data_IF_435644241769
#
_entry.id   IF_435644241769
#
_cell.length_a   1.000
_cell.length_b   1.000
_cell.length_c   1.000
_cell.angle_alpha   90.00
_cell.angle_beta   90.00
_cell.angle_gamma   90.00
#
_symmetry.space_group_name_H-M   'P 1'
#
loop_
_entity.id
_entity.type
_entity.pdbx_description
1 polymer ?
#
# COMPACT_ATOMS: atom_id res chain seq x y z
N UNK A 1 35.13 -3.32 3.39
CA UNK A 1 33.75 -4.45 3.61
C UNK A 1 33.36 -4.08 1.82
N UNK A 2 33.36 -5.30 0.72
CA UNK A 2 32.76 -4.90 0.21
C UNK A 2 31.45 -5.21 0.53
N UNK A 3 30.28 -4.24 0.16
CA UNK A 3 28.77 -4.47 0.69
C UNK A 3 28.35 -5.19 -0.56
N UNK A 4 27.62 -6.86 -0.11
CA UNK A 4 27.42 -7.87 -0.73
C UNK A 4 26.41 -7.70 -2.17
N UNK A 5 26.08 -7.13 -3.58
CA UNK A 5 25.44 -6.79 -4.36
C UNK A 5 23.84 -6.86 -3.30
N UNK A 6 23.49 -8.57 -3.24
CA UNK A 6 22.31 -8.30 -2.20
C UNK A 6 21.96 -7.77 -1.45
N UNK A 7 22.54 -7.35 -0.56
CA UNK A 7 21.98 -6.65 0.22
C UNK A 7 22.25 -5.28 0.54
N UNK A 8 22.52 -4.56 -0.75
CA UNK A 8 22.25 -3.22 -1.49
C UNK A 8 21.41 -3.41 -2.16
N UNK A 9 20.34 -4.19 -2.86
CA UNK A 9 19.48 -4.69 -3.14
C UNK A 9 18.43 -4.84 -2.26
N UNK A 10 18.66 -5.39 -1.36
CA UNK A 10 17.77 -5.26 0.02
C UNK A 10 17.49 -4.32 0.55
N UNK A 11 18.51 -3.39 0.53
CA UNK A 11 18.21 -2.16 0.94
C UNK A 11 17.40 -1.20 0.28
N UNK A 12 17.33 -1.40 -0.97
CA UNK A 12 16.88 -0.36 -2.21
C UNK A 12 15.44 -0.88 -2.37
N UNK A 13 15.14 -1.89 -2.01
CA UNK A 13 13.74 -2.50 -1.87
C UNK A 13 13.26 -2.29 -0.97
N UNK A 14 13.73 -1.93 0.80
CA UNK A 14 13.02 -1.40 1.37
C UNK A 14 12.73 -0.27 1.93
N UNK A 15 13.50 0.77 1.33
CA UNK A 15 13.36 2.43 0.71
C UNK A 15 12.14 2.24 -0.02
N UNK A 16 11.78 1.48 -1.15
CA UNK A 16 10.61 1.43 -2.30
C UNK A 16 9.60 0.41 -1.69
N UNK A 17 9.67 0.33 -0.82
CA UNK A 17 8.08 -0.38 -0.16
C UNK A 17 7.60 1.04 0.72
N UNK A 18 8.80 1.22 1.99
CA UNK A 18 8.42 2.43 2.51
C UNK A 18 8.00 3.67 1.76
N UNK A 19 8.59 3.49 1.08
CA UNK A 19 7.79 4.88 0.31
C UNK A 19 6.38 4.69 -0.32
N UNK A 20 6.07 3.34 -0.42
CA UNK A 20 4.69 2.70 -1.07
C UNK A 20 3.51 2.77 0.04
N UNK A 21 4.14 2.37 1.04
CA UNK A 21 3.51 2.59 2.34
C UNK A 21 2.99 3.38 2.67
N UNK A 22 4.12 4.65 2.55
CA UNK A 22 3.40 6.39 3.20
C UNK A 22 2.37 6.73 2.41
N UNK A 23 2.85 6.38 0.99
CA UNK A 23 2.12 6.91 -0.67
C UNK A 23 0.51 6.12 -0.07
N UNK A 24 0.47 4.82 0.03
CA UNK A 24 -0.68 4.06 0.24
C UNK A 24 -1.74 5.28 1.46
N UNK A 25 -1.21 5.39 2.73
CA UNK A 25 -1.43 6.10 3.66
C UNK A 25 -2.48 7.29 3.27
N UNK A 26 -1.32 7.93 2.50
CA UNK A 26 -2.14 9.13 1.85
C UNK A 26 -3.49 9.02 1.43
N UNK A 27 -3.25 8.18 0.56
CA UNK A 27 -4.19 7.88 -0.48
C UNK A 27 -5.44 7.36 0.54
N UNK A 28 -5.22 6.20 1.65
CA UNK A 28 -6.28 6.19 2.69
C UNK A 28 -6.98 7.45 3.01
N UNK A 29 -5.92 8.02 3.71
CA UNK A 29 -6.24 9.51 3.92
C UNK A 29 -7.10 10.14 3.24
N UNK A 30 -6.63 10.20 2.01
CA UNK A 30 -7.68 10.83 0.76
C UNK A 30 -9.12 10.11 0.79
N UNK A 31 -9.19 9.16 0.55
CA UNK A 31 -10.37 8.32 0.23
C UNK A 31 -11.17 8.62 1.17
N UNK A 32 -10.73 8.46 2.87
CA UNK A 32 -11.87 9.13 4.24
C UNK A 32 -12.32 10.55 3.85
N UNK A 33 -11.40 11.12 3.73
CA UNK A 33 -11.57 12.69 3.79
C UNK A 33 -12.76 13.19 2.45
N UNK A 34 -12.69 12.02 1.18
CA UNK A 34 -13.67 12.23 0.56
C UNK A 34 -14.97 11.66 0.59
N UNK A 35 -15.14 10.12 1.21
CA UNK A 35 -16.06 9.93 1.79
C UNK A 35 -17.16 10.49 2.87
N UNK A 36 -15.90 11.75 4.16
CA UNK A 36 -16.50 12.48 4.67
C UNK A 36 -16.71 14.01 4.01
N UNK A 37 -16.71 14.47 3.03
CA UNK A 37 -17.42 15.37 1.83
C UNK A 37 -18.44 14.67 1.79
N UNK A 38 -18.70 13.68 0.93
CA UNK A 38 -20.05 12.94 0.33
C UNK A 38 -20.40 12.74 1.38
N UNK A 39 -20.84 12.54 2.98
CA UNK A 39 -21.55 12.51 4.24
C UNK A 39 -21.81 13.65 4.54
N UNK A 40 -21.00 14.46 4.41
CA UNK A 40 -21.63 16.01 4.74
C UNK A 40 -22.26 16.73 3.78
N UNK A 41 -22.36 16.12 2.48
CA UNK A 41 -23.14 16.79 1.15
C UNK A 41 -24.65 16.04 1.70
N UNK A 42 -24.54 14.90 2.12
CA UNK A 42 -25.79 14.41 2.20
C UNK A 42 -26.67 14.72 3.48
N UNK A 43 -25.97 14.63 4.56
CA UNK A 43 -26.70 15.39 5.50
C UNK A 43 -26.91 16.93 5.76
N UNK A 44 -26.17 17.57 4.96
CA UNK A 44 -26.91 19.15 4.28
C UNK A 44 -28.38 18.64 3.39
N UNK A 45 -27.93 17.70 2.54
CA UNK A 45 -29.74 17.62 1.90
C UNK A 45 -30.61 17.65 3.00
N UNK A 46 -30.40 16.95 3.87
CA UNK A 46 -31.92 16.51 4.95
C UNK A 46 -31.86 17.28 5.47
N UNK A 47 -30.75 18.22 6.51
CA UNK A 47 -31.46 19.04 6.76
C UNK A 47 -32.39 20.40 6.02
N UNK A 48 -31.61 20.96 5.08
CA UNK A 48 -32.20 21.56 3.52
C UNK A 48 -33.77 20.84 3.65
N UNK A 49 -34.07 19.82 3.26
CA UNK A 49 -35.06 18.58 3.10
C UNK A 49 -35.88 18.99 4.33
N UNK A 50 -35.60 18.78 5.53
CA UNK A 50 -35.93 18.82 6.87
C UNK A 50 -36.71 20.37 7.32
N UNK A 51 -35.97 21.61 6.93
CA UNK A 51 -36.31 22.77 6.91
C UNK A 51 -37.36 22.70 6.09
N UNK A 52 -37.39 23.07 4.34
CA UNK A 52 -38.65 22.96 3.60
C UNK A 52 -39.96 21.96 4.07
N UNK A 53 -39.75 21.13 4.63
CA UNK A 53 -40.83 20.36 5.07
C UNK A 53 -41.52 19.96 6.39
N UNK A 54 -41.03 20.90 6.85
CA UNK A 54 -41.49 21.83 8.33
C UNK A 54 -42.87 21.75 8.49
N UNK A 55 -43.69 21.84 9.17
CA UNK A 55 -45.71 22.07 9.10
C UNK A 55 -45.63 23.94 9.45
N UNK A 56 -44.48 24.45 9.85
CA UNK A 56 -44.74 25.69 10.13
C UNK A 56 -43.73 26.60 8.90
N UNK A 57 -43.24 25.88 8.13
CA UNK A 57 -42.43 26.57 6.71
C UNK A 57 -43.32 27.21 6.29
N UNK A 58 -43.33 28.41 5.26
CA UNK A 58 -43.69 29.00 4.60
C UNK A 58 -43.40 29.27 2.98
N UNK A 59 -44.09 29.02 2.19
CA UNK A 59 -44.15 29.02 0.87
C UNK A 59 -42.76 29.66 0.25
N UNK A 60 -42.55 30.67 0.98
CA UNK A 60 -40.66 31.14 0.74
C UNK A 60 -39.68 29.91 1.19
N UNK A 61 -39.80 29.63 1.85
CA UNK A 61 -38.42 28.31 2.34
C UNK A 61 -38.52 27.28 1.27
N UNK A 62 -40.45 26.48 1.28
CA UNK A 62 -40.34 25.76 -0.28
C UNK A 62 -39.85 26.07 -1.34
N UNK A 63 -40.12 27.79 -1.59
CA UNK A 63 -39.11 28.29 -3.11
C UNK A 63 -37.86 27.82 -3.26
N UNK A 64 -36.91 28.44 -1.69
CA UNK A 64 -35.49 28.43 -1.72
C UNK A 64 -35.17 26.98 -1.55
N UNK A 65 -35.63 26.12 -0.97
CA UNK A 65 -35.31 24.53 -1.31
C UNK A 65 -34.95 24.46 -2.65
N UNK A 66 -36.48 24.50 -3.35
CA UNK A 66 -36.61 24.43 -4.74
C UNK A 66 -35.02 24.77 -5.86
N UNK A 67 -34.87 26.01 -5.25
CA UNK A 67 -33.61 27.10 -5.89
C UNK A 67 -32.11 25.96 -5.59
N UNK A 68 -32.24 26.03 -4.67
CA UNK A 68 -31.06 25.10 -4.10
C UNK A 68 -30.81 23.79 -4.34
N UNK A 69 -31.99 23.15 -4.30
CA UNK A 69 -31.75 21.52 -4.59
C UNK A 69 -31.25 21.08 -6.21
N UNK A 70 -31.14 21.79 -6.78
CA UNK A 70 -30.13 21.35 -8.13
C UNK A 70 -28.48 21.71 -8.03
N UNK A 71 -28.21 22.45 -6.54
CA UNK A 71 -26.67 23.28 -6.30
C UNK A 71 -26.55 21.79 -5.38
N UNK A 72 -27.40 21.41 -4.32
CA UNK A 72 -27.13 20.37 -3.57
C UNK A 72 -26.96 19.12 -3.95
N UNK A 73 -27.28 18.61 -5.20
CA UNK A 73 -27.56 17.63 -6.08
C UNK A 73 -26.37 17.56 -6.78
N UNK A 74 -25.67 18.38 -7.22
CA UNK A 74 -24.49 18.77 -7.85
C UNK A 74 -23.49 18.74 -6.94
N UNK A 75 -23.14 19.28 -5.53
CA UNK A 75 -22.42 18.84 -4.88
C UNK A 75 -22.31 17.32 -4.61
N UNK A 76 -23.48 16.59 -4.54
CA UNK A 76 -23.47 15.16 -4.00
C UNK A 76 -23.01 14.48 -5.24
N UNK A 77 -23.18 14.77 -6.50
CA UNK A 77 -22.92 14.18 -7.48
C UNK A 77 -20.99 14.68 -7.59
N UNK A 78 -20.08 16.07 -7.23
CA UNK A 78 -18.84 15.79 -7.39
C UNK A 78 -18.24 14.79 -6.52
N UNK A 79 -19.46 15.44 -4.89
CA UNK A 79 -18.52 14.84 -3.82
C UNK A 79 -18.18 12.76 -4.55
N UNK A 80 -19.43 12.33 -4.96
CA UNK A 80 -19.59 10.81 -5.16
C UNK A 80 -18.24 10.39 -6.56
N UNK A 81 -17.67 11.93 -7.54
CA UNK A 81 -17.33 11.56 -7.93
C UNK A 81 -15.45 11.20 -7.66
N UNK A 82 -15.54 12.18 -6.71
CA UNK A 82 -14.33 12.50 -5.29
C UNK A 82 -13.67 11.17 -4.83
N UNK A 83 -14.79 10.28 -4.59
CA UNK A 83 -14.68 9.00 -3.86
C UNK A 83 -14.60 8.11 -4.51
N UNK A 84 -14.75 8.43 -6.08
CA UNK A 84 -14.56 7.14 -6.94
C UNK A 84 -12.89 7.39 -7.33
N UNK A 85 -12.88 8.35 -7.35
CA UNK A 85 -11.52 9.07 -7.76
C UNK A 85 -9.97 8.20 -6.92
N UNK A 86 -10.70 8.60 -5.69
CA UNK A 86 -9.46 8.48 -4.42
C UNK A 86 -9.80 6.93 -4.39
N UNK A 87 -11.25 6.21 -4.76
CA UNK A 87 -10.93 4.50 -4.40
C UNK A 87 -10.08 3.96 -5.57
N UNK A 88 -9.77 4.68 -7.04
CA UNK A 88 -9.32 4.56 -7.94
C UNK A 88 -7.96 4.20 -7.19
N UNK A 89 -7.31 5.26 -7.06
CA UNK A 89 -6.44 6.12 -6.57
C UNK A 89 -5.30 5.05 -5.26
N UNK A 90 -6.17 4.33 -4.47
CA UNK A 90 -5.98 3.51 -3.40
C UNK A 90 -5.80 2.77 -4.22
N UNK A 91 -6.26 1.79 -5.28
CA UNK A 91 -6.36 0.56 -5.70
C UNK A 91 -5.02 0.25 -6.24
N UNK A 92 -4.77 1.61 -6.85
CA UNK A 92 -3.41 1.41 -8.13
C UNK A 92 -2.39 1.31 -6.73
N UNK A 93 -2.18 2.09 -5.68
CA UNK A 93 -1.54 2.13 -4.61
C UNK A 93 -1.31 1.06 -4.09
N UNK A 94 -2.45 0.40 -3.74
CA UNK A 94 -2.33 -1.34 -3.12
C UNK A 94 -1.75 -2.59 -3.94
N UNK A 95 -2.19 -2.26 -5.61
CA UNK A 95 -1.48 -3.12 -6.41
C UNK A 95 0.05 -2.60 -6.46
N UNK A 96 1.00 -1.34 -6.20
CA UNK A 96 1.98 -1.27 -5.98
C UNK A 96 2.58 -1.94 -4.71
N UNK A 97 1.41 -2.00 -3.76
CA UNK A 97 2.72 -2.03 -2.36
C UNK A 97 2.76 -3.41 -2.60
N UNK A 98 1.60 -4.24 -3.24
CA UNK A 98 1.89 -6.23 -3.39
C UNK A 98 3.06 -5.96 -4.28
N UNK A 99 3.54 -5.50 -5.21
CA UNK A 99 4.73 -5.67 -5.77
C UNK A 99 5.67 -5.14 -5.45
N UNK A 100 5.86 -4.40 -4.69
CA UNK A 100 6.90 -3.81 -3.40
C UNK A 100 6.82 -4.96 -2.63
N UNK A 101 6.28 -5.58 -2.06
CA UNK A 101 6.51 -6.67 -0.93
C UNK A 101 6.89 -7.76 -1.97
N UNK A 102 6.62 -8.41 -2.83
CA UNK A 102 7.12 -9.21 -3.57
C UNK A 102 8.03 -9.07 -3.73
N UNK A 103 8.85 -7.92 -4.30
CA UNK A 103 10.01 -7.78 -4.86
C UNK A 103 11.23 -8.08 -3.74
N UNK A 104 10.64 -7.26 -2.59
CA UNK A 104 11.58 -7.67 -0.98
C UNK A 104 11.92 -8.91 -1.05
N UNK A 105 10.64 -9.68 -0.57
CA UNK A 105 10.76 -10.90 -0.78
C UNK A 105 11.29 -11.84 -1.41
N UNK A 106 11.44 -11.98 -2.75
CA UNK A 106 12.05 -12.48 -3.59
C UNK A 106 13.49 -12.02 -3.70
N UNK A 107 13.90 -10.71 -3.21
CA UNK A 107 15.69 -10.59 -2.50
C UNK A 107 15.97 -11.43 -1.66
N UNK A 108 15.13 -11.51 -0.69
CA UNK A 108 14.98 -12.27 0.73
C UNK A 108 15.56 -13.45 0.12
N UNK A 109 14.91 -14.38 -0.29
CA UNK A 109 14.63 -15.27 -0.97
C UNK A 109 16.13 -15.86 -1.82
N UNK A 110 16.36 -14.78 -2.47
CA UNK A 110 17.89 -15.00 -3.19
C UNK A 110 19.20 -14.81 -2.17
N UNK A 111 18.98 -13.96 -0.99
CA UNK A 111 20.13 -14.11 -0.09
C UNK A 111 20.28 -15.38 0.66
N UNK A 112 18.87 -15.61 1.07
CA UNK A 112 18.74 -17.40 1.92
C UNK A 112 19.72 -18.77 0.91
N UNK A 113 19.29 -18.28 -0.45
CA UNK A 113 20.09 -19.19 -1.36
C UNK A 113 21.30 -19.17 -1.73
N UNK A 114 21.84 -18.08 -1.33
CA UNK A 114 23.50 -17.81 -1.72
C UNK A 114 23.70 -18.41 -0.57
N UNK A 115 23.19 -17.89 1.02
CA UNK A 115 24.25 -18.32 2.20
C UNK A 115 24.01 -19.87 1.78
N UNK A 116 23.23 -20.61 1.66
CA UNK A 116 22.94 -22.12 1.83
C UNK A 116 23.92 -22.87 0.70
N UNK A 117 24.41 -22.04 -0.40
CA UNK A 117 25.14 -22.40 -1.35
C UNK A 117 27.12 -22.33 -0.69
N UNK A 118 26.82 -21.20 -0.08
CA UNK A 118 28.18 -20.94 0.56
C UNK A 118 28.37 -21.95 1.26
N UNK A 119 27.82 -22.02 2.53
CA UNK A 119 27.87 -22.93 3.66
C UNK A 119 27.87 -24.48 2.90
N UNK A 120 27.34 -24.71 1.76
CA UNK A 120 27.52 -26.44 1.36
C UNK A 120 29.61 -26.38 0.79
N UNK A 121 29.69 -25.49 0.12
CA UNK A 121 30.78 -25.09 -0.36
C UNK A 121 31.73 -24.88 0.45
N UNK A 122 31.50 -24.03 1.84
CA UNK A 122 32.48 -24.83 3.03
C UNK A 122 32.67 -26.10 2.95
N UNK A 123 31.16 -26.45 3.61
CA UNK A 123 31.29 -27.90 4.35
C UNK A 123 31.99 -28.93 3.30
N UNK A 124 31.72 -28.50 1.65
CA UNK A 124 32.06 -29.83 0.76
C UNK A 124 33.76 -29.46 0.50
N UNK A 125 34.39 -28.37 0.92
CA UNK A 125 35.93 -27.72 1.25
C UNK A 125 36.84 -28.14 2.36
N UNK A 126 35.65 -28.31 4.20
CA UNK A 126 36.19 -28.97 4.54
C UNK A 126 36.32 -30.57 4.70
N UNK A 127 35.00 -31.21 3.91
CA UNK A 127 35.40 -32.66 3.93
C UNK A 127 36.20 -32.98 2.92
N UNK A 128 36.61 -32.46 1.92
CA UNK A 128 38.05 -32.40 0.87
C UNK A 128 39.33 -32.64 1.46
N UNK A 129 38.88 -31.55 2.88
CA UNK A 129 40.62 -31.43 3.53
C UNK A 129 40.82 -32.51 4.46
N UNK A 130 39.51 -33.05 4.98
CA UNK A 130 39.46 -34.03 6.09
C UNK A 130 40.03 -35.67 5.34
N UNK A 131 39.51 -35.56 4.14
CA UNK A 131 39.58 -36.88 2.89
C UNK A 131 41.01 -36.95 2.72
N UNK A 132 41.44 -35.63 2.57
CA UNK A 132 43.04 -35.70 1.89
C UNK A 132 44.01 -36.08 3.08
N UNK A 133 43.51 -35.90 4.70
CA UNK A 133 44.45 -35.79 5.23
C UNK A 133 44.22 -37.38 5.89
N UNK A 134 43.35 -38.14 5.86
CA UNK A 134 42.74 -39.29 5.56
C UNK A 134 43.34 -40.56 4.74
N UNK A 135 43.90 -40.20 3.65
CA UNK A 135 44.34 -40.60 2.33
C UNK A 135 46.15 -40.23 3.16
N UNK A 136 46.48 -39.12 3.36
CA UNK A 136 48.08 -39.28 3.96
C UNK A 136 48.52 -40.29 4.80
N UNK A 137 47.71 -40.41 6.00
CA UNK A 137 47.64 -41.48 7.21
C UNK A 137 47.53 -42.33 6.83
N UNK A 138 47.10 -42.91 5.56
CA UNK A 138 46.86 -44.71 5.64
C UNK A 138 48.14 -44.68 4.38
N UNK A 139 48.69 -43.63 3.66
CA UNK A 139 49.96 -44.30 2.81
C UNK A 139 51.25 -44.03 3.53
N UNK A 140 51.27 -43.71 5.34
CA UNK A 140 52.09 -43.82 5.89
C UNK A 140 52.10 -44.88 7.16
N UNK A 141 51.05 -45.89 6.87
CA UNK A 141 51.30 -47.52 7.33
C UNK A 141 51.03 -48.09 6.42
#
# INVERSE_FOLDING_TARGET
MKQMPLDTLKRLRRHELEAVEKAFGEAVARETAAEAVLSKAHLLLIQEQGLASDPQADDDAVEAFSRWLPVGQRAIADAQELCREAALDRDCLRSALLMAQAALKAVEKLQDKQRLEMNYLALRKEQAALDELALRQRALY
#
